data_IF_918336575215
#
_entry.id   IF_918336575215
#
_cell.length_a   1.000
_cell.length_b   1.000
_cell.length_c   1.000
_cell.angle_alpha   90.00
_cell.angle_beta   90.00
_cell.angle_gamma   90.00
#
_symmetry.space_group_name_H-M   'P 1'
#
loop_
_entity.id
_entity.type
_entity.pdbx_description
1 polymer ?
#
# COMPACT_ATOMS: atom_id res chain seq x y z
N UNK A 1 1.84 -7.58 -31.28
CA UNK A 1 2.40 -6.76 -30.66
C UNK A 1 3.82 -7.06 -30.81
N UNK A 2 5.09 -6.78 -31.46
CA UNK A 2 6.68 -7.16 -31.53
C UNK A 2 7.04 -7.49 -30.25
N UNK A 3 7.94 -8.08 -29.60
CA UNK A 3 8.70 -8.31 -28.31
C UNK A 3 8.76 -6.78 -28.12
N UNK A 4 9.82 -6.48 -29.14
CA UNK A 4 10.49 -4.51 -28.84
C UNK A 4 9.42 -3.72 -27.79
N UNK A 5 7.84 -3.76 -28.69
CA UNK A 5 6.77 -3.32 -28.07
C UNK A 5 6.43 -3.40 -26.59
N UNK A 6 6.28 -4.58 -25.95
CA UNK A 6 6.13 -5.18 -24.70
C UNK A 6 7.16 -5.10 -24.15
N UNK A 7 8.44 -4.83 -24.30
CA UNK A 7 9.60 -4.73 -23.32
C UNK A 7 9.24 -2.75 -23.20
N UNK A 8 9.07 -2.15 -24.01
CA UNK A 8 8.59 -0.31 -24.00
C UNK A 8 7.45 -0.71 -23.05
N UNK A 9 6.73 -1.00 -22.97
CA UNK A 9 4.99 -0.89 -22.50
C UNK A 9 5.50 -1.68 -21.20
N UNK A 10 6.54 -2.71 -20.82
CA UNK A 10 7.05 -3.04 -19.32
C UNK A 10 7.71 -1.99 -18.82
N UNK A 11 9.02 -1.43 -19.51
CA UNK A 11 9.55 -0.21 -19.49
C UNK A 11 8.74 0.84 -18.82
N UNK A 12 7.71 1.61 -18.91
CA UNK A 12 6.91 2.79 -18.62
C UNK A 12 6.28 2.29 -17.52
N UNK A 13 5.47 1.04 -17.34
CA UNK A 13 4.90 0.71 -16.17
C UNK A 13 5.75 0.86 -14.66
N UNK A 14 7.32 -0.29 -15.18
CA UNK A 14 8.28 0.17 -14.25
C UNK A 14 8.65 1.92 -13.89
N UNK A 15 8.45 2.48 -14.38
CA UNK A 15 8.50 3.99 -14.44
C UNK A 15 7.70 4.66 -13.30
N UNK A 16 6.49 3.91 -13.95
CA UNK A 16 5.11 4.46 -13.19
C UNK A 16 5.16 4.05 -11.58
N UNK A 17 5.39 2.20 -11.45
CA UNK A 17 5.69 1.87 -10.17
C UNK A 17 6.78 2.96 -9.37
N UNK A 18 7.90 3.62 -9.68
CA UNK A 18 8.81 3.93 -9.31
C UNK A 18 8.09 5.36 -8.50
N UNK A 19 6.98 6.13 -9.28
CA UNK A 19 6.62 7.10 -8.88
C UNK A 19 5.52 7.10 -7.86
N UNK A 20 4.87 5.76 -7.77
CA UNK A 20 3.98 5.30 -6.83
C UNK A 20 4.92 5.02 -6.08
N UNK A 21 5.76 4.50 -5.20
CA UNK A 21 7.07 4.07 -4.99
C UNK A 21 7.23 5.35 -4.35
N UNK A 22 7.80 6.01 -4.83
CA UNK A 22 8.34 7.58 -3.97
C UNK A 22 6.81 8.22 -3.37
N UNK A 23 5.76 8.54 -3.83
CA UNK A 23 4.42 8.85 -3.49
C UNK A 23 4.46 7.86 -2.06
N UNK A 24 4.32 6.78 -1.60
CA UNK A 24 4.28 6.27 -0.24
C UNK A 24 5.35 6.32 0.33
N UNK A 25 6.93 6.73 -0.01
CA UNK A 25 7.73 7.31 0.79
C UNK A 25 6.82 8.15 1.38
N UNK A 26 6.98 9.14 0.63
CA UNK A 26 6.93 10.61 0.94
C UNK A 26 5.42 10.99 2.17
N UNK A 27 4.60 10.05 1.62
CA UNK A 27 2.98 9.69 2.42
C UNK A 27 3.11 9.39 3.92
N UNK A 28 3.69 8.24 3.55
CA UNK A 28 4.31 7.74 5.21
C UNK A 28 5.03 8.36 5.65
N UNK A 29 6.35 8.75 5.03
CA UNK A 29 6.97 9.91 6.33
C UNK A 29 6.36 10.87 6.60
N UNK A 30 5.19 11.28 6.08
CA UNK A 30 4.54 12.51 6.57
C UNK A 30 3.41 12.70 7.16
N UNK A 31 2.51 11.21 6.95
CA UNK A 31 1.42 11.30 7.68
C UNK A 31 1.49 10.11 8.55
N UNK A 32 2.06 9.18 8.39
CA UNK A 32 1.98 8.03 8.59
C UNK A 32 1.89 8.17 10.46
N UNK A 33 2.44 9.08 11.26
CA UNK A 33 2.63 9.28 12.60
C UNK A 33 1.29 9.82 12.70
N UNK A 34 0.47 10.91 12.08
CA UNK A 34 -0.47 11.54 12.18
C UNK A 34 -1.81 10.47 11.85
N UNK A 35 -1.74 9.53 11.25
CA UNK A 35 -2.83 8.26 10.90
C UNK A 35 -2.81 7.24 12.50
N UNK A 36 -1.78 7.23 12.76
CA UNK A 36 -1.54 6.00 13.99
C UNK A 36 -2.28 6.62 15.44
N UNK A 37 -2.08 8.50 15.30
CA UNK A 37 -2.50 8.99 16.54
C UNK A 37 -3.96 9.09 16.27
N UNK A 38 -4.39 8.68 15.13
CA UNK A 38 -6.26 8.14 14.95
C UNK A 38 -6.36 7.38 15.07
N UNK A 39 -5.43 6.18 15.17
CA UNK A 39 -5.82 4.77 14.88
C UNK A 39 -5.35 4.21 16.91
N UNK A 40 -4.84 4.91 17.48
CA UNK A 40 -4.40 4.49 18.92
C UNK A 40 -5.13 3.31 19.36
N UNK A 41 -6.09 2.91 19.46
CA UNK A 41 -6.58 2.22 20.48
C UNK A 41 -6.77 0.83 19.50
N UNK A 42 -6.84 0.94 18.11
CA UNK A 42 -5.95 -0.45 17.26
C UNK A 42 -4.80 -1.14 17.99
N UNK A 43 -5.10 -2.49 18.41
CA UNK A 43 -4.35 -3.46 19.11
C UNK A 43 -3.17 -3.73 17.91
N UNK A 44 -3.40 -4.14 16.56
CA UNK A 44 -3.27 -4.33 15.54
C UNK A 44 -2.16 -3.19 14.75
N UNK A 45 -2.56 -1.82 15.02
CA UNK A 45 -1.49 -0.88 14.45
C UNK A 45 -0.77 -0.52 15.66
N UNK A 46 -0.68 -0.65 16.75
CA UNK A 46 0.28 -0.56 17.73
C UNK A 46 1.23 -1.69 17.87
N UNK A 47 0.91 -2.63 17.41
CA UNK A 47 1.88 -4.42 17.52
C UNK A 47 2.70 -3.88 16.58
N UNK A 48 2.34 -3.65 15.42
CA UNK A 48 2.65 -3.24 13.96
C UNK A 48 4.26 -1.77 14.33
N UNK A 49 3.63 -0.79 14.83
CA UNK A 49 3.94 0.30 15.27
C UNK A 49 5.32 -0.21 16.03
N UNK A 50 5.03 -1.26 16.89
CA UNK A 50 6.49 -1.48 17.77
C UNK A 50 7.16 -2.30 17.21
N UNK A 51 6.39 -3.80 15.98
CA UNK A 51 7.44 -4.02 15.12
C UNK A 51 8.62 -3.31 14.41
N UNK A 52 7.75 -2.40 13.78
CA UNK A 52 8.75 -1.80 12.73
C UNK A 52 8.96 -0.74 13.32
N UNK A 53 9.10 0.20 14.40
CA UNK A 53 9.74 0.90 15.36
C UNK A 53 11.19 1.57 15.02
N UNK A 54 11.98 0.20 15.35
CA UNK A 54 13.54 0.55 15.01
C UNK A 54 13.76 0.78 13.59
N UNK A 55 13.03 0.48 12.53
CA UNK A 55 13.34 0.31 10.84
C UNK A 55 13.29 1.51 10.26
N UNK A 56 13.55 2.45 11.09
CA UNK A 56 13.88 3.94 10.88
C UNK A 56 12.33 4.55 9.14
N UNK A 57 12.83 5.04 8.28
CA UNK A 57 12.45 5.28 6.75
C UNK A 57 11.29 3.69 6.16
N UNK A 58 11.76 2.87 6.30
CA UNK A 58 11.82 1.51 5.60
C UNK A 58 10.75 1.11 7.13
N UNK A 59 10.38 1.10 7.84
CA UNK A 59 9.29 1.31 9.17
C UNK A 59 8.59 1.58 8.87
N UNK A 60 8.26 3.15 8.36
CA UNK A 60 7.07 4.07 8.29
C UNK A 60 6.30 3.58 7.21
N UNK A 61 7.07 2.89 6.21
CA UNK A 61 6.62 2.62 4.82
C UNK A 61 6.10 1.27 5.01
N UNK A 62 6.70 0.03 5.60
CA UNK A 62 5.83 -0.97 6.49
C UNK A 62 4.51 -0.77 6.62
N UNK A 63 4.78 -0.15 8.18
CA UNK A 63 3.85 0.99 8.59
C UNK A 63 2.19 1.52 8.00
N UNK A 64 2.44 1.81 6.70
CA UNK A 64 1.89 2.56 5.90
C UNK A 64 1.30 1.68 5.31
N UNK A 65 1.66 0.59 4.42
CA UNK A 65 1.35 -0.62 3.92
C UNK A 65 0.35 -1.17 4.75
N UNK A 66 0.74 -1.88 5.88
CA UNK A 66 -0.41 -2.46 6.65
C UNK A 66 -1.77 -1.75 7.05
N UNK A 67 -1.46 -0.40 7.07
CA UNK A 67 -2.50 0.25 7.30
C UNK A 67 -3.54 0.62 6.08
N UNK A 68 -2.77 0.73 4.71
CA UNK A 68 -3.38 0.92 3.77
C UNK A 68 -4.40 -0.70 3.24
N UNK A 69 -3.73 -1.70 4.06
CA UNK A 69 -4.67 -3.23 3.76
C UNK A 69 -5.56 -3.09 4.54
N UNK A 70 -5.71 -2.52 6.10
CA UNK A 70 -6.38 -2.56 7.27
C UNK A 70 -8.08 -1.83 6.64
N UNK A 71 -7.64 -0.70 5.61
CA UNK A 71 -8.69 0.63 5.37
C UNK A 71 -9.19 -0.08 4.49
N UNK A 72 -8.29 -1.26 3.16
CA UNK A 72 -9.09 -1.70 2.16
C UNK A 72 -10.21 -2.76 2.46
N UNK A 73 -9.78 -3.53 3.68
CA UNK A 73 -10.49 -4.83 3.81
C UNK A 73 -10.83 -4.98 5.65
N UNK A 74 -11.70 -3.49 6.19
CA UNK A 74 -11.66 -3.51 7.71
C UNK A 74 -12.75 -4.61 7.77
N UNK A 75 -13.70 -4.80 7.37
CA UNK A 75 -14.44 -5.93 7.80
C UNK A 75 -13.64 -7.37 7.73
N UNK A 76 -12.34 -7.52 7.56
CA UNK A 76 -11.60 -8.95 7.49
C UNK A 76 -11.16 -8.93 9.07
N UNK A 77 -10.36 -8.10 9.08
CA UNK A 77 -9.42 -7.93 10.17
C UNK A 77 -10.32 -7.38 11.25
N UNK A 78 -11.90 -6.90 11.69
CA UNK A 78 -12.54 -6.91 12.63
C UNK A 78 -13.46 -7.97 13.03
N UNK A 79 -13.13 -9.38 12.38
CA UNK A 79 -14.04 -10.10 12.45
C UNK A 79 -12.97 -11.14 12.99
N UNK A 80 -11.65 -10.73 12.99
CA UNK A 80 -10.22 -11.51 13.82
C UNK A 80 -10.22 -11.03 15.24
N UNK A 81 -10.66 -9.58 15.34
CA UNK A 81 -10.86 -8.87 16.87
C UNK A 81 -9.51 -8.52 16.77
N UNK A 82 -9.06 -7.77 15.66
CA UNK A 82 -7.87 -7.18 14.99
C UNK A 82 -7.69 -5.88 14.98
N UNK A 83 -8.88 -4.87 14.63
CA UNK A 83 -9.35 -3.59 14.83
C UNK A 83 -10.55 -3.08 14.98
N UNK A 84 -10.73 -2.08 15.71
CA UNK A 84 -11.85 -1.54 16.17
C UNK A 84 -12.17 -0.44 14.60
N UNK A 85 -13.57 -1.24 14.27
CA UNK A 85 -14.05 -0.54 12.76
C UNK A 85 -14.53 0.70 13.10
N UNK A 86 -15.03 1.19 14.36
CA UNK A 86 -15.53 2.50 14.73
C UNK A 86 -14.59 3.48 15.43
N UNK A 87 -13.27 3.23 15.23
CA UNK A 87 -12.02 3.81 14.74
C UNK A 87 -11.90 4.21 13.29
N UNK A 88 -11.94 3.37 13.05
CA UNK A 88 -11.70 3.31 11.24
C UNK A 88 -12.37 4.24 10.64
N UNK A 89 -14.04 4.38 10.93
CA UNK A 89 -15.05 4.95 10.70
C UNK A 89 -14.97 6.56 11.46
N UNK A 90 -14.33 6.94 12.14
CA UNK A 90 -13.72 8.01 12.44
C UNK A 90 -12.37 8.70 11.74
N UNK A 91 -11.84 7.92 11.06
CA UNK A 91 -10.91 8.62 10.30
C UNK A 91 -11.36 9.24 9.04
N UNK A 92 -10.45 10.54 8.99
CA UNK A 92 -11.09 11.51 7.84
C UNK A 92 -10.71 10.81 6.33
N UNK A 93 -12.01 10.57 5.89
CA UNK A 93 -11.87 10.03 4.20
C UNK A 93 -10.67 10.31 3.82
N UNK A 94 -9.86 11.82 3.93
CA UNK A 94 -8.56 11.89 3.30
C UNK A 94 -7.47 11.39 3.38
N UNK A 95 -7.36 10.53 4.93
CA UNK A 95 -6.67 9.74 5.10
C UNK A 95 -6.43 8.72 4.33
N UNK A 96 -8.00 8.23 4.17
CA UNK A 96 -8.21 6.90 3.75
C UNK A 96 -8.00 6.32 2.19
N UNK A 97 -8.08 7.65 1.90
CA UNK A 97 -7.97 7.65 -0.14
C UNK A 97 -5.71 7.60 0.23
N UNK A 98 -5.41 8.55 0.69
CA UNK A 98 -4.01 8.94 0.82
C UNK A 98 -2.96 7.51 1.00
N UNK A 99 -3.82 6.57 1.79
CA UNK A 99 -2.89 5.69 1.75
C UNK A 99 -3.70 4.07 1.02
N UNK A 100 -4.58 4.61 0.58
CA UNK A 100 -5.59 2.96 -0.45
C UNK A 100 -5.08 3.61 -1.64
N UNK A 101 -5.40 4.40 -2.23
CA UNK A 101 -5.35 5.18 -3.67
C UNK A 101 -3.77 4.48 -4.11
N UNK A 102 -2.43 5.13 -3.67
CA UNK A 102 -1.15 4.46 -4.37
C UNK A 102 -0.76 3.21 -3.82
N UNK A 103 -1.59 2.67 -2.80
CA UNK A 103 -1.40 1.04 -2.96
C UNK A 103 -1.85 0.17 -3.76
N UNK A 104 -3.52 0.43 -4.25
CA UNK A 104 -4.15 -0.30 -4.83
C UNK A 104 -3.34 0.27 -6.60
N UNK A 105 -3.29 1.16 -6.70
CA UNK A 105 -2.50 1.63 -7.88
C UNK A 105 -1.29 0.88 -8.46
N UNK A 106 -0.34 1.24 -6.90
CA UNK A 106 0.96 -0.11 -6.79
C UNK A 106 0.40 -1.30 -7.17
N UNK A 107 -0.54 -2.32 -6.34
CA UNK A 107 -0.50 -3.69 -7.14
C UNK A 107 -1.44 -3.76 -8.32
N UNK A 108 -1.97 -3.06 -9.29
CA UNK A 108 -2.77 -2.88 -10.14
C UNK A 108 -1.34 -2.91 -11.15
N UNK A 109 -0.57 -1.98 -11.22
CA UNK A 109 0.85 -1.87 -11.94
C UNK A 109 1.36 -3.29 -12.08
N UNK A 110 1.85 -3.79 -10.77
CA UNK A 110 2.61 -4.75 -10.35
C UNK A 110 1.77 -6.28 -11.03
N UNK A 111 0.64 -5.95 -11.05
CA UNK A 111 -0.48 -7.41 -11.59
C UNK A 111 0.09 -7.24 -13.48
N UNK A 112 -0.37 -5.55 -13.71
CA UNK A 112 -0.57 -5.91 -15.40
C UNK A 112 1.11 -6.10 -16.14
N UNK A 113 2.21 -6.07 -15.17
CA UNK A 113 3.75 -6.45 -15.22
C UNK A 113 3.89 -7.35 -15.31
N UNK A 114 3.00 -8.47 -14.42
CA UNK A 114 3.38 -10.37 -14.34
C UNK A 114 2.50 -10.67 -15.52
N UNK A 115 1.32 -9.79 -16.06
CA UNK A 115 0.33 -10.24 -17.07
C UNK A 115 1.21 -9.98 -18.40
N UNK A 116 1.96 -8.97 -18.16
CA UNK A 116 2.53 -8.66 -19.57
C UNK A 116 3.68 -9.73 -19.82
N UNK A 117 4.39 -9.94 -18.56
CA UNK A 117 5.83 -11.34 -18.75
C UNK A 117 4.94 -12.51 -19.19
N UNK A 118 3.80 -12.94 -18.18
CA UNK A 118 3.99 -14.45 -18.64
C UNK A 118 2.84 -13.92 -20.25
N UNK A 119 2.29 -12.86 -20.80
CA UNK A 119 2.03 -12.94 -22.61
C UNK A 119 3.42 -13.43 -22.96
N UNK A 120 4.65 -12.84 -23.10
CA UNK A 120 5.69 -12.58 -23.69
C UNK A 120 5.88 -13.57 -23.57
N UNK A 121 6.13 -14.62 -21.96
CA UNK A 121 6.76 -15.99 -22.00
C UNK A 121 6.04 -16.96 -22.66
N UNK A 122 4.43 -16.74 -23.12
CA UNK A 122 4.00 -18.16 -23.53
C UNK A 122 3.05 -17.78 -25.14
N UNK A 123 3.02 -16.92 -25.24
CA UNK A 123 2.36 -16.25 -26.44
C UNK A 123 3.20 -15.84 -27.59
N UNK A 124 4.58 -15.57 -27.25
CA UNK A 124 5.47 -15.30 -28.10
C UNK A 124 6.76 -16.43 -28.41
#
# INVERSE_FOLDING_TARGET
>A
MSSTQIDLFAGFILIAIGFVLLAVILIAHKYIDAVEGCLENCSYIKDNKRVWSSAGLLGKVMRGGIISMVLIMPGMHAKRGLVDVQELNRLPSRYRYLFTVPFITGCVLLAILVVLDVVEKYLL
#
